data_IF_348623939099
#
_entry.id   IF_348623939099
#
_cell.length_a   1.000
_cell.length_b   1.000
_cell.length_c   1.000
_cell.angle_alpha   90.00
_cell.angle_beta   90.00
_cell.angle_gamma   90.00
#
_symmetry.space_group_name_H-M   'P 1'
#
loop_
_entity.id
_entity.type
_entity.pdbx_description
1 polymer ?
#
# COMPACT_ATOMS: atom_id res chain seq x y z
N UNK A 1 -5.48 -5.91 10.00
CA UNK A 1 -4.70 -5.04 8.35
C UNK A 1 -4.11 -4.33 8.88
N UNK A 2 -2.63 -4.44 7.94
CA UNK A 2 -1.56 -3.23 8.38
C UNK A 2 -1.30 -2.64 7.15
N UNK A 3 -0.42 -1.82 7.12
CA UNK A 3 0.22 -0.62 6.44
C UNK A 3 1.07 -0.35 6.78
N UNK A 4 2.47 -0.55 6.35
CA UNK A 4 3.93 -0.14 6.84
C UNK A 4 4.82 0.07 5.44
N UNK A 5 6.02 1.21 5.64
CA UNK A 5 6.50 2.03 4.79
C UNK A 5 7.23 2.78 5.70
N UNK A 6 8.81 2.93 4.84
CA UNK A 6 10.01 3.57 5.46
C UNK A 6 9.39 5.06 5.54
N UNK A 7 8.30 5.72 5.12
CA UNK A 7 8.02 7.19 4.08
C UNK A 7 6.55 6.92 4.30
N UNK A 8 5.33 8.26 4.77
CA UNK A 8 4.54 8.25 4.08
C UNK A 8 4.25 9.22 4.51
N UNK A 9 3.99 10.15 3.24
CA UNK A 9 3.03 11.34 2.89
C UNK A 9 1.59 11.92 2.79
N UNK A 10 1.20 12.11 3.93
CA UNK A 10 -0.44 12.13 3.46
C UNK A 10 -0.68 13.49 3.05
N UNK A 11 -1.32 13.72 2.42
CA UNK A 11 -1.88 15.25 1.52
C UNK A 11 -3.86 15.14 2.09
N UNK A 12 -4.40 15.93 2.94
CA UNK A 12 -5.45 16.55 3.12
C UNK A 12 -5.90 17.10 2.23
N UNK A 13 -5.38 17.43 1.48
CA UNK A 13 -6.26 18.31 0.66
C UNK A 13 -6.12 17.73 -0.79
N UNK A 14 -5.59 16.91 -1.36
CA UNK A 14 -5.43 15.88 -2.47
C UNK A 14 -6.54 14.72 -1.78
N UNK A 15 -6.35 13.90 -0.57
CA UNK A 15 -6.71 13.15 -0.08
C UNK A 15 -5.91 11.75 -0.51
N UNK A 16 -4.98 12.05 -0.69
CA UNK A 16 -3.62 10.81 -0.86
C UNK A 16 -2.84 10.51 -0.43
N UNK A 17 -2.50 9.65 -0.29
CA UNK A 17 -1.62 8.85 0.64
C UNK A 17 -0.45 8.09 -0.44
N UNK A 18 0.49 8.63 -0.32
CA UNK A 18 1.50 8.08 -0.82
C UNK A 18 2.84 7.50 0.67
N UNK A 19 3.63 6.28 -0.15
CA UNK A 19 4.24 5.45 0.94
C UNK A 19 5.23 4.87 -0.10
N UNK A 20 6.24 5.09 0.75
CA UNK A 20 8.06 4.52 -0.27
C UNK A 20 9.35 4.34 0.87
N UNK A 21 9.94 2.96 0.24
CA UNK A 21 10.49 1.99 0.97
C UNK A 21 9.94 1.33 1.36
N UNK A 22 10.02 0.31 1.06
CA UNK A 22 10.18 -1.10 1.43
C UNK A 22 8.45 -1.22 2.41
N UNK A 23 7.37 -1.05 1.14
CA UNK A 23 6.22 -1.10 1.63
C UNK A 23 5.87 -2.91 1.63
N UNK A 24 4.64 -2.53 2.29
CA UNK A 24 3.44 -3.70 2.85
C UNK A 24 2.74 -3.83 3.46
N UNK A 25 1.81 -4.18 2.34
CA UNK A 25 0.13 -4.32 3.27
C UNK A 25 -0.13 -5.32 3.61
N UNK A 26 -0.37 -6.16 4.61
CA UNK A 26 -1.32 -7.21 5.09
C UNK A 26 -2.71 -7.33 5.40
N UNK A 27 -3.46 -8.17 4.45
CA UNK A 27 -5.08 -8.08 4.48
C UNK A 27 -5.11 -9.52 4.84
N UNK A 28 -5.74 -9.84 6.41
CA UNK A 28 -5.70 -11.23 6.42
C UNK A 28 -4.68 -12.25 6.40
N UNK A 29 -5.03 -13.39 5.93
CA UNK A 29 -4.09 -14.16 5.20
C UNK A 29 -3.00 -13.69 4.07
N UNK A 30 -3.31 -12.29 3.17
CA UNK A 30 -2.67 -12.47 2.14
C UNK A 30 -1.78 -11.11 2.41
N UNK A 31 -0.72 -11.07 2.21
CA UNK A 31 0.27 -10.17 1.83
C UNK A 31 0.69 -9.37 0.56
N UNK A 32 0.70 -8.04 0.27
CA UNK A 32 1.59 -7.20 -1.00
C UNK A 32 2.48 -6.72 -0.26
N UNK A 33 3.82 -6.95 -1.41
CA UNK A 33 5.03 -5.71 -1.09
C UNK A 33 5.58 -5.22 -2.25
N UNK A 34 6.32 -4.02 -2.51
CA UNK A 34 6.48 -3.21 -2.92
C UNK A 34 7.70 -2.20 -2.57
N UNK A 35 7.83 -1.12 -4.17
CA UNK A 35 8.32 -0.23 -3.30
C UNK A 35 7.89 0.97 -2.72
N UNK A 36 6.79 1.29 -3.23
CA UNK A 36 6.00 2.79 -3.60
C UNK A 36 4.62 2.07 -3.21
N UNK A 37 3.36 2.97 -2.51
CA UNK A 37 2.19 2.94 -2.79
C UNK A 37 1.41 3.96 -2.87
N UNK A 38 0.61 3.78 -3.52
CA UNK A 38 -0.51 5.41 -3.61
C UNK A 38 -1.27 5.26 -3.75
N UNK A 39 -2.42 5.65 -2.52
CA UNK A 39 -3.79 5.38 -2.43
C UNK A 39 -4.82 7.56 -2.82
N UNK A 40 -5.17 7.09 -3.49
CA UNK A 40 -6.92 7.56 -3.38
C UNK A 40 -7.95 7.42 -2.44
N UNK A 41 -7.91 7.86 -1.25
CA UNK A 41 -8.47 8.58 -0.11
C UNK A 41 -10.20 8.54 -0.79
N UNK A 42 -10.09 9.22 -1.47
CA UNK A 42 -11.84 9.37 -1.93
C UNK A 42 -12.51 8.30 -2.40
N UNK A 43 -11.73 7.80 -3.50
CA UNK A 43 -12.18 6.01 -4.00
C UNK A 43 -11.86 4.77 -3.17
N UNK A 44 -10.94 4.92 -2.42
CA UNK A 44 -10.60 4.11 -1.78
C UNK A 44 -9.99 3.01 -2.31
N UNK A 45 -9.20 3.04 -3.34
CA UNK A 45 -8.43 3.10 -4.22
C UNK A 45 -7.01 3.20 -4.04
N UNK A 46 -6.30 1.76 -4.01
CA UNK A 46 -4.66 2.09 -3.55
C UNK A 46 -3.80 1.20 -5.28
N UNK A 47 -2.91 1.53 -5.29
CA UNK A 47 -1.94 0.77 -6.80
C UNK A 47 -0.46 0.65 -5.99
N UNK A 48 -0.01 -0.26 -6.24
CA UNK A 48 1.61 -1.08 -5.62
C UNK A 48 2.15 -0.44 -6.93
N UNK A 49 3.61 -0.36 -6.92
CA UNK A 49 4.95 -0.24 -7.98
C UNK A 49 5.90 -0.49 -7.57
N UNK A 50 6.41 -0.95 -8.65
CA UNK A 50 8.05 -1.61 -8.49
C UNK A 50 7.87 -2.97 -8.49
N UNK A 51 8.59 -3.34 -7.84
CA UNK A 51 8.94 -4.61 -7.36
C UNK A 51 7.58 -5.92 -6.51
N UNK A 52 6.64 -5.59 -7.43
CA UNK A 52 5.52 -6.02 -6.25
C UNK A 52 5.49 -7.46 -6.50
N UNK A 53 5.03 -7.78 -4.93
CA UNK A 53 5.31 -9.55 -4.84
C UNK A 53 3.60 -10.00 -4.00
N UNK A 54 3.08 -10.68 -4.56
CA UNK A 54 1.55 -10.86 -3.63
C UNK A 54 1.88 -12.37 -3.29
N UNK A 55 1.49 -12.57 -1.98
CA UNK A 55 1.22 -13.96 -1.78
C UNK A 55 -0.65 -14.01 -0.77
N UNK A 56 -1.20 -14.67 -2.05
CA UNK A 56 -2.13 -14.99 -1.67
C UNK A 56 -2.56 -16.60 -0.91
N UNK A 57 -3.33 -16.70 0.11
CA UNK A 57 -3.80 -17.62 0.62
C UNK A 57 -5.03 -17.66 0.11
N UNK A 58 -5.44 -19.00 -0.99
CA UNK A 58 -6.80 -19.08 -0.91
C UNK A 58 -6.82 -20.20 0.05
N UNK A 59 -7.72 -20.29 0.72
CA UNK A 59 -8.50 -20.88 1.42
C UNK A 59 -9.82 -21.77 0.65
#
# INVERSE_FOLDING_TARGET
EALEAREAIYSLQAQSLEMTGAVMLVQGQNMLSGERFVADLRSGSGQMFGRVRTIIRME
#
